data_IF_603909034850
#
_entry.id   IF_603909034850
#
_cell.length_a   1.000
_cell.length_b   1.000
_cell.length_c   1.000
_cell.angle_alpha   90.00
_cell.angle_beta   90.00
_cell.angle_gamma   90.00
#
_symmetry.space_group_name_H-M   'P 1'
#
loop_
_entity.id
_entity.type
_entity.pdbx_description
1 polymer ?
#
# COMPACT_ATOMS: atom_id res chain seq x y z
N UNK A 1 -5.75 27.17 -14.85
CA UNK A 1 -4.15 26.57 -14.69
C UNK A 1 -4.37 25.34 -14.03
N UNK A 2 -3.58 24.50 -14.86
CA UNK A 2 -3.68 22.94 -14.17
C UNK A 2 -3.30 22.60 -12.74
N UNK A 3 -4.07 21.92 -12.48
CA UNK A 3 -3.45 21.48 -10.85
C UNK A 3 -3.24 19.75 -11.11
N UNK A 4 -2.46 18.84 -11.04
CA UNK A 4 -2.01 17.69 -11.49
C UNK A 4 -3.14 16.61 -10.14
N UNK A 5 -3.29 15.39 -10.59
CA UNK A 5 -3.78 14.23 -9.51
C UNK A 5 -3.18 14.18 -8.65
N UNK A 6 -3.35 14.08 -7.30
CA UNK A 6 -2.68 13.37 -6.45
C UNK A 6 -2.53 12.32 -6.28
N UNK A 7 -3.37 11.24 -7.02
CA UNK A 7 -2.64 9.83 -7.39
C UNK A 7 -1.68 9.50 -8.28
N UNK A 8 -0.83 8.76 -7.89
CA UNK A 8 -0.05 8.21 -8.22
C UNK A 8 0.15 7.42 -8.82
N UNK A 9 -0.60 6.08 -8.72
CA UNK A 9 -1.18 5.13 -8.59
C UNK A 9 -1.66 4.02 -8.01
N UNK A 10 -2.78 3.60 -8.52
CA UNK A 10 -3.84 2.54 -7.48
C UNK A 10 -3.38 0.94 -8.04
N UNK A 11 -3.58 -0.07 -7.00
CA UNK A 11 -3.66 -1.23 -6.83
C UNK A 11 -4.17 -2.16 -6.09
N UNK A 12 -3.78 -3.69 -6.37
CA UNK A 12 -4.71 -4.49 -5.20
C UNK A 12 -3.31 -5.17 -4.60
N UNK A 13 -3.46 -5.10 -2.65
CA UNK A 13 -2.67 -5.38 -1.78
C UNK A 13 -1.87 -6.71 -2.49
N UNK A 14 -0.59 -7.19 -3.00
CA UNK A 14 -0.13 -8.36 -2.94
C UNK A 14 -0.03 -9.18 -1.54
N UNK A 15 -0.48 -10.27 -1.96
CA UNK A 15 -0.19 -11.47 -0.57
C UNK A 15 -1.69 -11.10 0.38
N UNK A 16 -2.09 -10.30 0.04
CA UNK A 16 -3.68 -10.06 0.74
C UNK A 16 -3.77 -11.23 1.99
N UNK A 17 -4.25 -12.26 0.76
CA UNK A 17 -4.94 -13.36 1.21
C UNK A 17 -3.74 -14.70 2.10
N UNK A 18 -2.51 -14.14 2.18
CA UNK A 18 -1.43 -14.88 3.48
C UNK A 18 -0.70 -14.22 4.43
N UNK A 19 -1.34 -12.99 4.48
CA UNK A 19 -1.43 -12.05 5.27
C UNK A 19 -2.49 -11.45 6.54
N UNK A 20 -2.41 -11.51 7.83
CA UNK A 20 -3.67 -11.06 8.49
C UNK A 20 -4.45 -10.51 8.11
N UNK A 21 -4.27 -9.67 6.66
CA UNK A 21 -5.40 -9.21 5.89
C UNK A 21 -6.84 -9.69 6.12
N UNK A 22 -7.32 -10.85 6.19
CA UNK A 22 -8.39 -11.28 6.07
C UNK A 22 -9.36 -11.14 7.44
N UNK A 23 -8.64 -11.26 8.31
CA UNK A 23 -8.90 -11.00 10.04
C UNK A 23 -9.25 -9.62 10.44
N UNK A 24 -9.39 -8.51 9.62
CA UNK A 24 -9.42 -7.29 9.49
C UNK A 24 -10.43 -6.57 8.49
N UNK A 25 -10.80 -7.83 6.80
CA UNK A 25 -11.29 -6.88 6.47
C UNK A 25 -12.85 -6.68 6.72
N UNK A 26 -13.49 -6.80 7.38
CA UNK A 26 -14.37 -5.72 8.02
C UNK A 26 -14.50 -4.63 8.34
N UNK A 27 -13.40 -4.56 9.07
CA UNK A 27 -13.11 -3.37 9.79
C UNK A 27 -12.46 -2.50 8.69
N UNK A 28 -11.76 -2.56 7.75
CA UNK A 28 -11.62 -1.78 6.32
C UNK A 28 -12.51 -1.15 6.11
N UNK A 29 -12.53 0.40 5.34
CA UNK A 29 -13.37 1.43 4.54
C UNK A 29 -12.60 2.00 3.74
N UNK A 30 -13.15 2.08 2.72
CA UNK A 30 -12.76 3.15 1.76
C UNK A 30 -12.57 4.54 2.34
N UNK A 31 -11.34 5.41 2.18
CA UNK A 31 -10.60 6.23 3.17
C UNK A 31 -9.42 6.04 4.26
N UNK A 32 -9.47 4.62 4.42
CA UNK A 32 -8.88 4.62 5.70
C UNK A 32 -7.34 4.50 5.57
N UNK A 33 -6.68 5.25 6.21
CA UNK A 33 -4.73 4.98 6.36
C UNK A 33 -4.05 3.93 6.70
N UNK A 34 -3.50 3.92 5.62
CA UNK A 34 -2.75 2.95 5.65
C UNK A 34 -1.07 2.87 5.94
N UNK A 35 -0.45 2.12 6.83
CA UNK A 35 1.43 2.23 6.88
C UNK A 35 2.06 1.47 5.71
N UNK A 36 3.08 2.22 5.09
CA UNK A 36 3.49 1.71 4.48
C UNK A 36 5.24 1.42 5.11
N UNK A 37 6.13 -0.11 5.14
CA UNK A 37 7.01 -0.05 5.72
C UNK A 37 8.30 -0.60 4.92
N UNK A 38 8.98 -0.08 4.20
CA UNK A 38 10.37 -1.05 3.95
C UNK A 38 11.02 -1.79 4.50
N UNK A 39 10.67 -3.02 3.83
CA UNK A 39 11.23 -4.59 4.46
C UNK A 39 12.64 -4.83 3.77
N UNK A 40 13.50 -3.48 4.25
CA UNK A 40 15.42 -3.87 3.33
C UNK A 40 15.69 -5.44 3.76
N UNK A 41 15.37 -6.16 4.81
CA UNK A 41 16.09 -7.30 5.25
C UNK A 41 15.18 -8.56 4.65
N UNK A 42 14.51 -8.07 3.80
CA UNK A 42 13.35 -9.20 3.42
C UNK A 42 13.86 -10.18 2.23
N UNK A 43 14.36 -11.60 2.97
CA UNK A 43 15.42 -12.74 2.14
C UNK A 43 14.55 -12.54 1.11
N UNK A 44 13.25 -12.21 0.26
CA UNK A 44 12.68 -13.02 -1.03
C UNK A 44 12.98 -11.62 -1.95
N UNK A 45 12.90 -10.47 -1.61
CA UNK A 45 12.47 -9.35 -2.12
C UNK A 45 13.44 -8.02 -1.13
N UNK A 46 14.75 -7.44 -1.50
CA UNK A 46 15.19 -6.18 -0.67
C UNK A 46 14.18 -5.22 -0.95
N UNK A 47 13.47 -4.74 -2.35
CA UNK A 47 12.48 -3.86 -2.41
C UNK A 47 11.24 -3.71 -1.80
N UNK A 48 10.85 -5.24 -1.07
CA UNK A 48 9.14 -4.89 -0.70
C UNK A 48 8.95 -3.96 0.18
N UNK A 49 7.77 -3.62 0.02
CA UNK A 49 7.28 -2.56 0.90
C UNK A 49 5.56 -2.86 1.05
N UNK A 50 6.10 -3.17 2.86
CA UNK A 50 4.68 -4.26 3.41
C UNK A 50 3.84 -3.12 3.83
N UNK A 51 2.37 -3.65 3.96
CA UNK A 51 0.94 -2.38 3.79
C UNK A 51 0.27 -3.23 5.20
N UNK A 52 0.20 -2.33 6.44
CA UNK A 52 -0.24 -2.29 7.45
C UNK A 52 -1.53 -1.22 7.31
N UNK A 53 -2.45 -2.37 8.46
CA UNK A 53 -3.74 -1.28 8.96
C UNK A 53 -3.71 -1.50 10.76
N UNK A 54 -3.21 -0.32 11.37
CA UNK A 54 -2.94 -0.26 12.40
C UNK A 54 -1.12 -1.01 12.89
N UNK A 55 -1.45 -2.33 13.41
CA UNK A 55 -0.46 -3.85 13.38
C UNK A 55 -0.81 -4.75 12.87
N UNK A 56 -2.01 -4.51 12.12
CA UNK A 56 -2.04 -5.76 11.07
C UNK A 56 -1.50 -5.66 9.91
N UNK A 57 -0.28 -6.59 9.86
CA UNK A 57 0.18 -6.49 8.36
C UNK A 57 -1.14 -7.01 7.12
N UNK A 58 -1.02 -6.14 6.34
CA UNK A 58 -1.79 -6.27 5.15
C UNK A 58 -1.26 -7.54 3.93
N UNK A 59 -0.31 -6.94 3.61
CA UNK A 59 0.22 -7.73 2.44
C UNK A 59 1.66 -6.42 1.94
N UNK A 60 1.87 -6.54 0.67
CA UNK A 60 2.87 -5.68 -0.23
C UNK A 60 2.21 -4.82 -0.85
N UNK A 61 2.93 -3.95 -1.06
CA UNK A 61 3.40 -3.42 -2.65
C UNK A 61 3.30 -4.37 -3.55
N UNK A 62 2.58 -4.22 -5.59
CA UNK A 62 2.96 -4.82 -6.06
C UNK A 62 4.33 -4.50 -6.48
N UNK A 63 4.72 -6.12 -6.83
CA UNK A 63 6.36 -6.14 -7.26
C UNK A 63 6.38 -5.33 -8.65
N UNK A 64 6.22 -5.32 -9.51
CA UNK A 64 6.11 -4.43 -10.51
C UNK A 64 6.21 -2.92 -10.25
N UNK A 65 5.65 -2.29 -9.01
CA UNK A 65 5.53 -1.27 -8.80
C UNK A 65 6.25 -0.40 -7.81
N UNK A 66 6.69 -1.46 -7.11
CA UNK A 66 7.36 -0.91 -5.67
C UNK A 66 8.12 -0.41 -5.64
N UNK A 67 9.60 -0.49 -7.02
CA UNK A 67 10.69 -0.52 -7.24
C UNK A 67 11.38 1.49 -6.99
N UNK A 68 10.56 1.72 -7.47
CA UNK A 68 10.82 3.50 -7.52
C UNK A 68 10.22 4.10 -6.18
N UNK A 69 9.01 3.53 -5.33
CA UNK A 69 8.14 3.96 -3.96
C UNK A 69 9.56 3.31 -3.14
N UNK A 70 10.43 2.13 -3.28
CA UNK A 70 10.96 1.55 -2.34
C UNK A 70 12.62 2.44 -2.65
N UNK A 71 13.24 2.71 -3.58
CA UNK A 71 13.97 3.66 -3.80
C UNK A 71 13.87 4.72 -3.32
N UNK A 72 12.74 5.78 -3.42
CA UNK A 72 12.68 7.17 -2.08
C UNK A 72 12.58 6.77 -1.18
N UNK A 73 11.61 5.68 -0.63
CA UNK A 73 12.10 5.27 0.65
C UNK A 73 13.55 4.85 1.52
N UNK A 74 14.13 4.60 0.63
CA UNK A 74 15.34 4.14 0.61
C UNK A 74 16.58 5.69 1.17
N UNK A 75 16.08 6.87 -0.19
CA UNK A 75 16.17 8.36 0.13
C UNK A 75 15.86 8.69 1.66
N UNK A 76 15.00 8.72 1.99
CA UNK A 76 13.98 9.19 3.12
C UNK A 76 12.93 10.17 2.62
N UNK A 77 12.25 9.68 1.71
CA UNK A 77 11.35 10.76 0.77
C UNK A 77 9.62 9.54 1.44
N UNK A 78 9.93 9.08 2.13
CA UNK A 78 8.98 8.00 2.33
C UNK A 78 7.65 8.84 2.90
N UNK A 79 7.86 10.27 3.89
CA UNK A 79 6.60 10.98 4.19
C UNK A 79 6.30 12.00 2.91
N UNK A 80 6.35 11.63 1.97
CA UNK A 80 5.85 12.06 0.47
C UNK A 80 5.07 11.26 0.11
N UNK A 81 4.66 10.14 0.42
CA UNK A 81 3.89 9.43 0.24
C UNK A 81 2.70 8.85 0.89
N UNK A 82 1.29 8.38 0.88
CA UNK A 82 0.03 8.45 1.60
C UNK A 82 -0.36 7.20 0.48
N UNK A 83 -0.78 5.86 1.58
CA UNK A 83 -1.79 5.39 1.02
C UNK A 83 -2.81 5.03 1.90
N UNK A 84 -3.83 4.79 0.73
CA UNK A 84 -5.50 5.09 1.47
C UNK A 84 -5.86 3.54 0.44
N UNK A 85 -7.22 3.15 1.72
CA UNK A 85 -8.17 2.02 0.97
C UNK A 85 -8.84 3.04 0.02
N UNK A 86 -8.87 2.51 -1.19
CA UNK A 86 -9.95 3.30 -2.20
C UNK A 86 -11.42 2.19 -2.06
N UNK A 87 -10.99 1.09 -2.00
CA UNK A 87 -12.29 -0.02 -2.36
C UNK A 87 -12.02 -1.34 -1.05
N UNK A 88 -12.97 -1.62 -1.01
CA UNK A 88 -13.15 -2.89 0.06
C UNK A 88 -14.35 -3.38 -0.95
N UNK A 89 -14.12 -5.38 -1.21
CA UNK A 89 -15.07 -5.93 -1.94
C UNK A 89 -14.68 -7.37 -1.79
N UNK A 90 -15.41 -7.73 -0.43
CA UNK A 90 -14.82 -8.78 0.15
C UNK A 90 -15.66 -10.28 -1.13
N UNK A 91 -16.63 -10.03 -1.73
CA UNK A 91 -17.08 -11.15 -2.65
C UNK A 91 -16.27 -11.31 -3.66
N UNK A 92 -15.03 -10.49 -3.68
CA UNK A 92 -13.90 -11.29 -5.14
C UNK A 92 -13.28 -11.63 -4.43
N UNK A 93 -12.25 -12.59 -5.36
CA UNK A 93 -10.84 -13.46 -4.97
C UNK A 93 -10.03 -12.42 -4.29
N UNK A 94 -9.57 -13.27 -3.42
CA UNK A 94 -9.00 -12.57 -2.04
C UNK A 94 -7.86 -11.85 -2.55
N UNK A 95 -7.47 -11.85 -4.17
CA UNK A 95 -6.48 -10.90 -4.53
C UNK A 95 -6.97 -9.64 -4.97
N UNK A 96 -8.67 -9.64 -5.13
CA UNK A 96 -8.99 -8.24 -5.68
C UNK A 96 -9.74 -8.32 -4.23
N UNK A 97 -9.75 -8.18 -3.34
CA UNK A 97 -10.60 -7.46 -2.30
C UNK A 97 -10.57 -6.34 -1.45
N UNK A 98 -9.01 -5.44 -1.26
CA UNK A 98 -8.80 -4.48 -1.11
C UNK A 98 -8.06 -3.52 -2.08
N UNK A 99 -8.63 -2.69 -3.03
CA UNK A 99 -7.75 -1.47 -3.62
C UNK A 99 -6.95 -0.11 -3.08
N UNK A 100 -5.62 0.02 -2.95
CA UNK A 100 -5.54 1.20 -2.57
C UNK A 100 -4.76 1.70 -3.80
N UNK A 101 -5.34 3.07 -3.10
CA UNK A 101 -4.57 4.48 -4.20
C UNK A 101 -3.07 4.86 -3.13
N UNK A 102 -2.06 4.83 -4.23
CA UNK A 102 -1.20 5.75 -3.33
C UNK A 102 -1.24 6.92 -3.94
N UNK A 103 -0.69 7.59 -2.87
CA UNK A 103 -1.01 9.45 -3.32
C UNK A 103 0.11 9.94 -3.04
N UNK A 104 0.79 11.37 -3.38
CA UNK A 104 1.65 11.94 -3.35
C UNK A 104 1.02 13.23 -2.43
N UNK A 105 1.67 13.51 -0.92
CA UNK A 105 1.84 14.22 -0.23
C UNK A 105 2.37 15.56 -0.46
N UNK A 106 2.16 17.33 -0.17
CA UNK A 106 2.95 17.91 -0.20
C UNK A 106 4.25 17.89 1.30
N UNK A 107 5.12 18.13 0.26
CA UNK A 107 6.40 17.83 2.10
C UNK A 107 6.68 19.38 2.16
N UNK A 108 5.50 20.12 3.36
CA UNK A 108 5.86 21.69 3.51
C UNK A 108 5.46 21.32 4.90
#
# INVERSE_FOLDING_TARGET
MYEPSRVLLPFHIAGFQYADGALVLGDLKAGDKLTLCAERDNPHDPEAVAIYYGKTKLGYVPGNEVGPLSLMMYYGHEDVFEARVQQVAPERSPWHQVRVGLYVVEAR
#
